data_IF_411706081999
#
_entry.id   IF_411706081999
#
_cell.length_a   1.000
_cell.length_b   1.000
_cell.length_c   1.000
_cell.angle_alpha   90.00
_cell.angle_beta   90.00
_cell.angle_gamma   90.00
#
_symmetry.space_group_name_H-M   'P 1'
#
loop_
_entity.id
_entity.type
_entity.pdbx_description
1 polymer ?
#
# COMPACT_ATOMS: atom_id res chain seq x y z
N UNK A 1 -30.37 -10.72 -13.42
CA UNK A 1 -29.18 -10.06 -13.86
C UNK A 1 -28.04 -9.48 -12.74
N UNK A 2 -27.14 -9.42 -12.67
CA UNK A 2 -26.37 -8.74 -11.41
C UNK A 2 -26.40 -9.36 -10.41
N UNK A 3 -24.99 -11.21 -10.42
CA UNK A 3 -23.60 -10.84 -9.82
C UNK A 3 -22.43 -11.32 -10.45
N UNK A 4 -22.23 -10.52 -10.86
CA UNK A 4 -20.60 -10.61 -11.65
C UNK A 4 -19.64 -9.92 -11.02
N UNK A 5 -19.98 -8.76 -9.59
CA UNK A 5 -19.07 -8.00 -8.92
C UNK A 5 -18.84 -8.60 -7.54
N UNK A 6 -18.99 -9.69 -7.42
CA UNK A 6 -18.37 -10.59 -6.00
C UNK A 6 -16.46 -11.35 -6.19
N UNK A 7 -16.45 -11.74 -7.15
CA UNK A 7 -15.16 -12.02 -7.08
C UNK A 7 -14.35 -11.47 -8.30
N UNK A 8 -13.99 -10.24 -7.65
CA UNK A 8 -12.88 -9.56 -7.70
C UNK A 8 -12.03 -9.89 -6.86
N UNK A 9 -10.80 -10.37 -6.95
CA UNK A 9 -9.60 -10.87 -6.13
C UNK A 9 -9.18 -9.43 -5.39
N UNK A 10 -9.74 -9.60 -4.10
CA UNK A 10 -9.50 -8.40 -3.19
C UNK A 10 -7.62 -8.16 -3.75
N UNK A 11 -7.84 -6.85 -4.54
CA UNK A 11 -6.61 -6.65 -5.07
C UNK A 11 -5.15 -7.59 -5.05
N UNK A 12 -4.65 -8.10 -6.00
CA UNK A 12 -3.55 -8.85 -6.45
C UNK A 12 -2.60 -7.99 -6.27
N UNK A 13 -1.80 -8.32 -4.88
CA UNK A 13 -0.66 -7.62 -4.83
C UNK A 13 0.45 -8.29 -5.58
N UNK A 14 1.13 -6.87 -6.52
CA UNK A 14 2.41 -7.51 -7.49
C UNK A 14 3.53 -8.35 -6.56
N UNK A 15 3.88 -9.28 -7.54
CA UNK A 15 5.08 -9.95 -6.90
C UNK A 15 6.09 -9.38 -6.59
N UNK A 16 6.34 -8.24 -7.17
CA UNK A 16 7.57 -7.24 -6.99
C UNK A 16 7.10 -6.10 -5.34
N UNK A 17 6.11 -6.05 -4.85
CA UNK A 17 5.86 -5.56 -3.60
C UNK A 17 6.80 -6.22 -2.57
N UNK A 18 7.39 -5.57 -2.07
CA UNK A 18 8.11 -5.68 -0.57
C UNK A 18 7.82 -5.50 0.81
N UNK A 19 6.82 -4.03 0.05
CA UNK A 19 6.93 -3.36 1.28
C UNK A 19 5.34 -2.62 1.62
N UNK A 20 4.58 -2.62 2.38
CA UNK A 20 3.10 -1.89 2.47
C UNK A 20 3.02 -1.09 3.65
N UNK A 21 2.63 -0.02 3.23
CA UNK A 21 2.27 0.78 4.44
C UNK A 21 1.22 1.91 4.25
N UNK A 22 0.34 2.78 4.94
CA UNK A 22 -1.01 3.29 4.67
C UNK A 22 -0.22 4.86 5.24
N UNK A 23 -0.55 6.03 4.68
CA UNK A 23 -0.62 7.22 4.14
C UNK A 23 -1.40 7.76 5.57
N UNK A 24 -1.13 9.45 5.62
CA UNK A 24 -2.15 9.97 6.65
C UNK A 24 -3.29 10.22 6.21
N UNK A 25 -3.72 10.21 5.06
CA UNK A 25 -4.82 9.91 4.32
C UNK A 25 -5.69 8.76 4.38
N UNK A 26 -5.45 7.62 4.61
CA UNK A 26 -5.73 6.03 4.58
C UNK A 26 -5.59 5.26 3.64
N UNK A 27 -4.71 5.60 2.11
CA UNK A 27 -4.32 5.42 1.46
C UNK A 27 -3.44 4.26 1.60
N UNK A 28 -3.46 2.69 0.89
CA UNK A 28 -2.45 1.66 1.05
C UNK A 28 -1.45 2.13 0.35
N UNK A 29 -0.01 1.70 0.24
CA UNK A 29 0.76 1.89 -0.74
C UNK A 29 1.31 0.85 -0.77
N UNK A 30 2.31 0.01 -2.00
CA UNK A 30 3.21 -1.17 -1.93
C UNK A 30 3.85 -0.49 -2.74
N UNK A 31 5.78 -0.83 -1.81
CA UNK A 31 6.76 -0.61 -2.35
C UNK A 31 7.67 -1.59 -2.98
N UNK A 32 8.67 -1.63 -3.64
CA UNK A 32 9.64 -2.70 -3.98
C UNK A 32 10.83 -2.69 -3.73
N UNK A 33 10.87 -1.41 -2.76
CA UNK A 33 12.30 -1.04 -1.49
C UNK A 33 12.05 -0.40 -0.51
N UNK A 34 12.27 -0.53 0.88
CA UNK A 34 11.86 0.23 1.90
C UNK A 34 11.58 1.69 1.73
N UNK A 35 10.68 2.06 2.30
CA UNK A 35 10.20 3.59 2.03
C UNK A 35 10.98 3.87 3.22
N UNK A 36 10.99 5.55 2.86
CA UNK A 36 11.13 6.40 3.90
C UNK A 36 10.40 7.42 4.89
N UNK A 37 10.21 7.00 6.03
CA UNK A 37 9.21 7.74 7.04
C UNK A 37 9.24 9.74 6.23
N UNK A 38 8.54 9.87 5.75
CA UNK A 38 7.81 11.21 5.91
C UNK A 38 6.79 12.28 7.07
N UNK A 39 6.41 13.28 6.71
CA UNK A 39 5.24 14.22 7.78
C UNK A 39 4.43 13.77 7.63
N UNK A 40 3.89 13.40 6.66
CA UNK A 40 2.66 12.80 6.42
C UNK A 40 2.49 11.28 5.79
N UNK A 41 3.05 10.60 5.62
CA UNK A 41 3.28 9.26 4.95
C UNK A 41 4.87 8.59 4.67
N UNK A 42 4.86 7.62 3.79
CA UNK A 42 5.92 6.80 3.47
C UNK A 42 6.16 7.15 2.05
N UNK A 43 7.70 7.49 1.72
CA UNK A 43 7.63 8.06 0.64
C UNK A 43 8.92 7.18 -0.41
N UNK A 44 8.81 7.12 -1.77
CA UNK A 44 9.69 6.30 -2.54
C UNK A 44 11.23 6.64 -2.28
N UNK A 45 12.06 5.65 -2.76
CA UNK A 45 13.62 6.69 -2.17
C UNK A 45 14.45 6.26 -3.55
N UNK A 46 13.47 7.18 -4.50
CA UNK A 46 14.30 7.08 -5.87
C UNK A 46 14.71 6.04 -6.66
N UNK A 47 14.60 5.12 -5.69
CA UNK A 47 15.22 3.81 -6.60
C UNK A 47 14.48 2.39 -6.81
N UNK A 48 13.03 2.59 -6.41
CA UNK A 48 12.15 1.58 -6.69
C UNK A 48 10.49 1.87 -7.42
N UNK A 49 10.12 0.84 -7.04
CA UNK A 49 8.18 1.13 -7.77
C UNK A 49 7.93 1.28 -6.48
N UNK A 50 6.18 2.22 -6.66
CA UNK A 50 5.22 2.23 -6.02
C UNK A 50 3.90 1.73 -6.90
N UNK A 51 3.12 0.87 -5.80
CA UNK A 51 1.58 1.51 -6.69
C UNK A 51 0.78 1.40 -4.90
N UNK A 52 -0.18 2.17 -5.66
CA UNK A 52 -1.85 2.36 -5.06
C UNK A 52 -2.48 0.96 -5.00
N UNK A 53 -2.57 0.80 -3.57
CA UNK A 53 -2.92 -0.55 -3.43
C UNK A 53 -4.88 -0.05 -2.67
N UNK A 54 -5.12 0.09 -2.54
CA UNK A 54 -6.26 0.73 -1.71
C UNK A 54 -5.97 2.34 -0.71
N UNK A 55 -7.34 1.95 0.34
CA UNK A 55 -8.04 3.23 0.96
C UNK A 55 -8.73 2.36 1.62
N UNK A 56 -8.53 3.10 3.07
CA UNK A 56 -9.15 2.68 4.18
C UNK A 56 -9.01 3.75 4.91
N UNK A 57 -9.85 3.33 6.40
CA UNK A 57 -9.72 4.52 7.58
C UNK A 57 -8.51 4.86 7.98
N UNK A 58 -7.78 5.81 8.32
CA UNK A 58 -6.59 6.15 8.58
C UNK A 58 -6.35 5.74 10.11
N UNK A 59 -5.25 5.04 10.45
CA UNK A 59 -5.13 4.53 11.52
C UNK A 59 -3.84 4.17 11.89
N UNK A 60 -2.98 5.09 12.47
CA UNK A 60 -1.31 4.94 13.32
C UNK A 60 -0.87 4.84 11.69
N UNK A 61 -0.90 5.56 10.78
CA UNK A 61 -0.28 5.52 9.49
C UNK A 61 1.33 5.51 9.92
N UNK A 62 2.30 6.18 11.21
CA UNK A 62 3.10 6.18 11.17
C UNK A 62 3.78 4.84 11.41
N UNK A 63 2.90 3.46 11.75
CA UNK A 63 3.41 2.22 12.20
C UNK A 63 2.95 0.88 11.58
N UNK A 64 2.38 1.75 10.49
CA UNK A 64 1.85 0.99 9.28
C UNK A 64 2.51 0.01 8.36
N UNK A 65 4.11 0.26 8.36
CA UNK A 65 4.83 -0.20 7.16
C UNK A 65 4.93 -1.72 8.12
N UNK A 66 4.71 -2.70 7.05
CA UNK A 66 4.89 -3.94 7.15
C UNK A 66 5.56 -4.53 5.94
N UNK A 67 6.43 -5.36 6.15
CA UNK A 67 7.22 -6.16 5.26
C UNK A 67 6.38 -7.22 4.87
N UNK A 68 6.23 -7.08 3.28
CA UNK A 68 5.13 -8.34 2.44
C UNK A 68 5.54 -9.76 2.14
N UNK A 69 6.67 -9.53 1.69
CA UNK A 69 7.28 -11.12 1.72
C UNK A 69 9.35 -11.15 1.32
#
# INVERSE_FOLDING_TARGET
MTSELENQPLFSIPSWVRWIAQDSSGVWWGYSVEPLRHDSGWYENEVGEYIRLGVTEPDGWENSLIKHA
#
